data_IF_992678079029
#
_entry.id   IF_992678079029
#
_cell.length_a   1.000
_cell.length_b   1.000
_cell.length_c   1.000
_cell.angle_alpha   90.00
_cell.angle_beta   90.00
_cell.angle_gamma   90.00
#
_symmetry.space_group_name_H-M   'P 1'
#
loop_
_entity.id
_entity.type
_entity.pdbx_description
1 polymer ?
#
# COMPACT_ATOMS: atom_id res chain seq x y z
N UNK A 1 -22.07 25.30 -22.80
CA UNK A 1 -20.70 25.21 -21.83
C UNK A 1 -20.19 24.10 -22.85
N UNK A 2 -19.88 24.76 -23.90
CA UNK A 2 -18.80 23.55 -24.53
C UNK A 2 -18.20 22.77 -23.81
N UNK A 3 -17.65 21.18 -24.00
CA UNK A 3 -17.04 20.41 -23.89
C UNK A 3 -16.12 20.40 -24.64
N UNK A 4 -15.37 21.07 -24.29
CA UNK A 4 -13.91 20.80 -25.44
C UNK A 4 -13.83 19.61 -25.29
N UNK A 5 -13.86 19.02 -26.31
CA UNK A 5 -13.13 17.42 -26.69
C UNK A 5 -11.57 17.59 -26.83
N UNK A 6 -11.37 17.26 -25.22
CA UNK A 6 -9.56 17.24 -25.71
C UNK A 6 -9.27 15.41 -26.17
N UNK A 7 -8.67 15.62 -27.19
CA UNK A 7 -8.50 14.57 -27.84
C UNK A 7 -7.17 14.17 -27.36
N UNK A 8 -7.26 13.03 -26.48
CA UNK A 8 -6.64 11.57 -26.07
C UNK A 8 -5.41 11.91 -26.24
N UNK A 9 -4.27 12.04 -25.56
CA UNK A 9 -2.96 11.96 -25.87
C UNK A 9 -2.79 10.82 -26.85
N UNK A 10 -1.56 11.15 -27.88
CA UNK A 10 -0.63 10.20 -28.80
C UNK A 10 0.10 9.31 -27.84
N UNK A 11 0.37 7.94 -28.18
CA UNK A 11 1.46 7.25 -27.75
C UNK A 11 2.71 8.16 -27.04
N UNK A 12 3.14 8.58 -28.30
CA UNK A 12 3.90 9.58 -28.27
C UNK A 12 4.61 10.49 -26.97
N UNK A 13 3.21 11.20 -26.89
CA UNK A 13 3.11 12.34 -25.89
C UNK A 13 2.98 11.61 -24.46
N UNK A 14 2.42 10.43 -24.28
CA UNK A 14 2.47 9.72 -22.48
C UNK A 14 3.51 9.01 -23.10
N UNK A 15 4.75 8.73 -23.27
CA UNK A 15 5.90 8.21 -23.42
C UNK A 15 6.62 9.22 -22.82
N UNK A 16 6.45 10.24 -23.37
CA UNK A 16 7.63 11.64 -23.41
C UNK A 16 6.95 11.90 -21.81
N UNK A 17 6.05 12.13 -21.38
CA UNK A 17 5.21 12.46 -20.25
C UNK A 17 5.73 11.81 -19.14
N UNK A 18 5.71 10.10 -19.53
CA UNK A 18 6.33 9.41 -18.55
C UNK A 18 7.83 9.25 -18.12
N UNK A 19 8.16 9.61 -18.84
CA UNK A 19 10.30 9.72 -18.61
C UNK A 19 10.17 11.22 -18.26
N UNK A 20 9.57 12.07 -18.57
CA UNK A 20 9.82 13.59 -17.77
C UNK A 20 9.36 13.09 -16.43
N UNK A 21 8.47 12.93 -15.95
CA UNK A 21 8.19 12.70 -14.70
C UNK A 21 8.79 12.09 -13.79
N UNK A 22 9.24 10.54 -14.68
CA UNK A 22 10.06 9.98 -14.03
C UNK A 22 11.27 10.40 -13.56
N UNK A 23 12.23 10.83 -14.72
CA UNK A 23 13.54 12.11 -14.25
C UNK A 23 13.15 13.11 -13.24
N UNK A 24 12.15 13.58 -13.07
CA UNK A 24 11.79 14.67 -12.19
C UNK A 24 11.83 14.30 -10.98
N UNK A 25 11.12 13.17 -10.69
CA UNK A 25 10.18 12.81 -9.41
C UNK A 25 10.78 11.68 -8.81
N UNK A 26 11.45 10.54 -9.67
CA UNK A 26 11.73 9.38 -9.02
C UNK A 26 12.84 10.01 -7.75
N UNK A 27 12.05 9.19 -6.45
CA UNK A 27 12.69 9.52 -5.34
C UNK A 27 14.58 9.18 -5.51
N UNK A 28 14.83 8.18 -6.15
CA UNK A 28 16.47 7.85 -6.34
C UNK A 28 16.68 8.64 -8.09
N UNK A 29 17.48 10.19 -7.85
CA UNK A 29 17.40 10.57 -9.53
C UNK A 29 18.26 9.81 -10.45
N UNK A 30 19.50 9.02 -9.81
CA UNK A 30 20.00 9.03 -10.92
C UNK A 30 19.41 7.56 -11.31
N UNK A 31 18.75 6.89 -10.89
CA UNK A 31 17.73 5.84 -11.60
C UNK A 31 16.77 5.86 -12.15
N UNK A 32 15.53 7.12 -12.08
CA UNK A 32 14.63 8.00 -12.45
C UNK A 32 15.56 8.48 -13.86
N UNK A 33 16.48 8.86 -14.05
CA UNK A 33 17.58 9.60 -15.13
C UNK A 33 17.60 8.09 -16.43
N UNK A 34 18.20 7.11 -15.38
CA UNK A 34 18.09 5.51 -16.57
C UNK A 34 17.04 5.07 -16.98
N UNK A 35 15.86 4.94 -15.90
CA UNK A 35 14.36 4.41 -16.37
C UNK A 35 13.97 5.59 -17.93
N UNK A 36 14.06 6.65 -17.80
CA UNK A 36 13.54 7.60 -18.54
C UNK A 36 14.40 7.76 -19.81
N UNK A 37 15.79 7.74 -19.82
CA UNK A 37 16.44 7.07 -21.02
C UNK A 37 16.16 6.13 -21.86
N UNK A 38 15.53 4.97 -20.46
CA UNK A 38 14.90 3.61 -21.24
C UNK A 38 14.06 3.82 -22.09
N UNK A 39 12.79 4.85 -21.44
CA UNK A 39 11.60 4.89 -22.24
C UNK A 39 11.82 5.66 -23.43
N UNK A 40 12.83 6.66 -23.42
CA UNK A 40 13.19 7.40 -24.71
C UNK A 40 13.36 6.44 -26.02
N UNK A 41 14.62 5.83 -25.66
CA UNK A 41 14.73 4.85 -26.22
C UNK A 41 14.28 3.57 -26.92
N UNK A 42 13.41 2.90 -25.80
CA UNK A 42 12.57 2.10 -26.45
C UNK A 42 11.03 2.84 -27.15
N UNK A 43 10.93 3.94 -27.25
CA UNK A 43 9.95 4.81 -28.05
C UNK A 43 11.09 4.98 -29.78
N UNK A 44 11.99 5.57 -29.25
CA UNK A 44 12.92 5.46 -30.82
C UNK A 44 12.88 4.08 -31.45
N UNK A 45 12.97 3.04 -30.99
CA UNK A 45 12.58 1.74 -31.54
C UNK A 45 11.39 1.36 -32.14
N UNK A 46 10.07 2.33 -31.97
CA UNK A 46 8.95 1.82 -32.07
C UNK A 46 8.11 0.88 -31.41
N UNK A 47 8.75 0.12 -29.87
CA UNK A 47 8.46 -0.41 -28.96
C UNK A 47 7.04 -0.39 -28.68
N UNK A 48 6.26 0.99 -28.62
CA UNK A 48 5.14 0.56 -28.10
C UNK A 48 4.23 1.43 -28.93
N UNK A 49 4.09 1.40 -30.97
CA UNK A 49 3.87 1.56 -31.80
C UNK A 49 2.24 1.07 -31.93
N UNK A 50 1.28 1.34 -32.08
CA UNK A 50 0.21 0.28 -32.26
C UNK A 50 -0.69 -0.05 -30.73
N UNK A 51 0.42 -0.07 -29.88
CA UNK A 51 -0.11 -0.53 -28.36
C UNK A 51 -2.07 0.03 -28.16
N UNK A 52 -2.61 -0.46 -27.67
CA UNK A 52 -3.49 -0.65 -27.00
C UNK A 52 -3.38 0.35 -25.63
N UNK A 53 -4.55 1.15 -24.29
CA UNK A 53 -3.45 1.68 -23.55
C UNK A 53 -2.93 0.46 -22.52
N UNK A 54 -4.32 -0.89 -22.51
CA UNK A 54 -3.71 -1.89 -21.44
C UNK A 54 -2.53 -2.49 -21.92
N UNK A 55 -1.87 -2.73 -23.34
CA UNK A 55 -0.40 -2.98 -23.44
C UNK A 55 -0.13 -1.84 -23.42
N UNK A 56 0.30 -0.71 -23.48
CA UNK A 56 1.25 0.03 -23.57
C UNK A 56 1.41 0.62 -21.85
N UNK A 57 0.16 0.43 -20.81
CA UNK A 57 0.88 0.31 -19.45
C UNK A 57 1.78 -0.97 -18.80
N UNK A 58 1.37 -2.00 -19.93
CA UNK A 58 2.19 -3.07 -19.41
C UNK A 58 3.54 -3.00 -19.64
N UNK A 59 3.90 -2.44 -21.16
CA UNK A 59 5.02 -2.89 -21.65
C UNK A 59 6.17 -1.56 -21.12
N UNK A 60 5.03 -0.28 -20.69
CA UNK A 60 6.24 1.33 -19.77
C UNK A 60 6.37 0.61 -18.26
N UNK A 61 5.64 -0.26 -18.10
CA UNK A 61 5.57 -0.93 -16.57
C UNK A 61 6.67 -1.75 -16.59
N UNK A 62 6.86 -2.79 -17.38
CA UNK A 62 7.97 -3.49 -17.43
C UNK A 62 9.68 -3.23 -17.94
N UNK A 63 9.74 -1.73 -18.90
CA UNK A 63 10.78 -1.39 -19.04
C UNK A 63 11.20 -0.43 -17.90
N UNK A 64 10.15 0.32 -16.73
CA UNK A 64 10.54 0.94 -15.45
C UNK A 64 10.88 0.10 -14.75
N UNK A 65 10.08 -0.96 -14.19
CA UNK A 65 10.65 -1.65 -13.23
C UNK A 65 12.37 -2.59 -13.36
N UNK A 66 12.21 -2.97 -15.02
CA UNK A 66 13.63 -3.26 -15.12
C UNK A 66 14.71 -2.56 -15.00
N UNK A 67 14.40 -1.25 -14.93
CA UNK A 67 15.50 -0.05 -14.58
C UNK A 67 15.59 -0.06 -13.24
N UNK A 68 14.68 0.19 -12.71
CA UNK A 68 14.11 1.12 -11.15
C UNK A 68 14.16 0.07 -9.85
N UNK A 69 13.85 -1.41 -10.45
CA UNK A 69 13.69 -2.48 -9.51
C UNK A 69 12.60 -2.32 -8.45
N UNK A 70 11.87 -1.29 -8.68
CA UNK A 70 10.73 -0.37 -7.80
C UNK A 70 9.40 -0.97 -8.31
N UNK A 71 8.93 -1.76 -7.73
CA UNK A 71 7.21 -2.40 -8.20
C UNK A 71 6.13 -1.32 -7.74
N UNK A 72 6.62 -0.51 -7.34
CA UNK A 72 5.69 0.83 -7.14
C UNK A 72 5.90 2.09 -8.56
N UNK A 73 6.83 2.26 -9.42
CA UNK A 73 7.16 2.59 -10.78
C UNK A 73 6.43 1.88 -11.59
N UNK A 74 4.96 2.66 -11.60
CA UNK A 74 4.21 1.51 -13.36
C UNK A 74 3.38 2.47 -13.79
N UNK A 75 3.03 2.03 -14.78
CA UNK A 75 1.52 3.08 -15.27
C UNK A 75 0.48 1.80 -15.18
N UNK A 76 -0.67 2.19 -14.85
CA UNK A 76 -1.74 1.93 -14.24
C UNK A 76 -2.55 1.82 -15.27
N UNK A 77 -3.44 0.89 -15.83
CA UNK A 77 -4.29 1.20 -16.47
C UNK A 77 -5.86 0.91 -16.19
N UNK A 78 -6.49 2.14 -16.28
CA UNK A 78 -8.02 2.45 -15.44
C UNK A 78 -8.96 2.44 -16.91
N UNK A 79 -9.98 1.02 -17.24
CA UNK A 79 -10.41 0.70 -17.87
C UNK A 79 -11.41 2.29 -18.06
N UNK A 80 -12.31 2.37 -17.01
CA UNK A 80 -13.87 3.09 -16.39
C UNK A 80 -12.76 4.67 -16.39
N UNK A 81 -11.67 5.07 -16.20
CA UNK A 81 -10.70 6.42 -16.31
C UNK A 81 -10.19 6.19 -15.42
N UNK A 82 -8.58 7.31 -14.94
CA UNK A 82 -8.36 7.28 -13.82
C UNK A 82 -8.69 8.42 -12.57
N UNK A 83 -8.87 7.51 -11.61
CA UNK A 83 -9.62 8.76 -10.30
C UNK A 83 -9.13 9.90 -10.57
N UNK A 84 -10.20 10.85 -10.28
CA UNK A 84 -9.70 12.43 -10.24
C UNK A 84 -8.89 12.72 -9.07
N UNK A 85 -7.27 12.72 -9.47
CA UNK A 85 -6.18 13.33 -8.76
C UNK A 85 -5.86 14.73 -8.58
N UNK A 86 -6.76 15.44 -9.80
CA UNK A 86 -6.05 16.99 -9.81
C UNK A 86 -7.18 17.74 -9.55
N UNK A 87 -8.35 17.29 -9.39
CA UNK A 87 -9.47 17.77 -8.91
C UNK A 87 -9.46 17.52 -7.10
N UNK A 88 -9.36 18.61 -5.80
CA UNK A 88 -9.14 17.67 -4.55
C UNK A 88 -10.80 17.39 -4.08
N UNK A 89 -11.97 17.83 -4.47
CA UNK A 89 -12.98 17.77 -4.16
C UNK A 89 -13.67 16.28 -4.68
N UNK A 90 -13.34 16.37 -6.21
CA UNK A 90 -13.49 14.89 -6.76
C UNK A 90 -12.57 14.10 -6.55
N UNK A 91 -11.50 14.12 -5.73
CA UNK A 91 -10.70 12.96 -5.06
C UNK A 91 -11.05 12.71 -3.46
N UNK A 92 -11.76 13.87 -2.89
CA UNK A 92 -12.56 13.86 -1.72
C UNK A 92 -13.65 12.49 -1.76
N UNK A 93 -14.14 12.96 -2.82
CA UNK A 93 -15.83 12.01 -3.30
C UNK A 93 -15.19 10.69 -3.29
N UNK A 94 -14.65 11.00 -4.51
CA UNK A 94 -14.19 9.15 -5.13
C UNK A 94 -13.57 8.27 -3.46
N UNK A 95 -12.71 9.01 -2.73
CA UNK A 95 -12.40 8.19 -1.41
C UNK A 95 -13.79 7.79 -0.69
N UNK A 96 -14.12 9.12 -0.31
CA UNK A 96 -15.63 8.74 0.52
C UNK A 96 -16.22 8.04 0.28
N UNK A 97 -16.68 7.63 -1.27
CA UNK A 97 -17.56 6.45 -1.69
C UNK A 97 -16.57 5.10 -1.78
N UNK A 98 -15.43 5.52 -1.82
CA UNK A 98 -14.31 4.04 -1.65
C UNK A 98 -14.59 3.75 0.19
N UNK A 99 -14.30 4.39 0.97
CA UNK A 99 -14.56 3.62 1.86
C UNK A 99 -15.77 3.49 2.62
N UNK A 100 -16.99 4.06 1.98
CA UNK A 100 -18.27 3.59 2.36
C UNK A 100 -18.52 2.44 1.80
N UNK A 101 -18.07 1.83 0.48
CA UNK A 101 -18.65 0.81 -0.33
C UNK A 101 -17.81 -0.61 -0.03
N UNK A 102 -16.26 -0.33 0.44
CA UNK A 102 -15.37 -1.08 1.31
C UNK A 102 -15.69 -1.42 2.64
N UNK A 103 -16.23 -0.46 3.16
CA UNK A 103 -16.26 -0.76 4.58
C UNK A 103 -14.70 -0.06 5.63
N UNK A 104 -14.32 1.12 4.77
CA UNK A 104 -12.59 1.59 5.15
C UNK A 104 -11.75 0.29 5.12
N UNK A 105 -11.87 -0.60 3.97
CA UNK A 105 -11.19 -1.66 3.62
C UNK A 105 -11.50 -3.07 4.82
N UNK A 106 -12.64 -2.76 6.11
CA UNK A 106 -12.89 -3.82 6.95
C UNK A 106 -13.12 -4.50 6.44
N UNK A 107 -12.72 -5.86 5.51
CA UNK A 107 -13.76 -7.01 4.53
C UNK A 107 -14.16 -7.74 5.81
N UNK A 108 -14.12 -8.65 6.95
CA UNK A 108 -14.41 -9.33 7.89
C UNK A 108 -14.00 -8.83 8.96
N UNK A 109 -14.99 -9.18 9.70
CA UNK A 109 -15.06 -9.61 11.10
C UNK A 109 -15.78 -10.18 11.89
N UNK A 110 -14.87 -11.64 12.35
CA UNK A 110 -15.64 -12.67 13.13
C UNK A 110 -14.96 -13.03 14.28
N UNK A 111 -15.38 -14.22 15.14
CA UNK A 111 -15.23 -14.83 16.46
C UNK A 111 -14.78 -16.09 16.17
N UNK A 112 -13.46 -16.40 16.22
CA UNK A 112 -13.23 -18.07 16.26
C UNK A 112 -13.27 -18.45 17.90
N UNK A 113 -13.41 -19.62 17.68
CA UNK A 113 -13.47 -20.54 19.18
C UNK A 113 -12.27 -20.36 19.90
N UNK A 114 -12.09 -20.26 21.21
CA UNK A 114 -11.42 -19.90 21.79
C UNK A 114 -11.15 -18.15 22.01
N UNK A 115 -11.85 -17.78 21.99
CA UNK A 115 -12.24 -16.21 21.93
C UNK A 115 -11.17 -15.05 20.75
N UNK A 116 -10.78 -16.12 19.79
CA UNK A 116 -10.05 -15.32 18.81
C UNK A 116 -10.30 -14.61 17.95
N UNK A 117 -10.18 -13.06 17.97
CA UNK A 117 -10.66 -12.63 17.16
C UNK A 117 -10.11 -12.30 15.20
N UNK A 118 -10.79 -12.54 14.23
CA UNK A 118 -10.43 -12.68 13.13
C UNK A 118 -10.93 -11.04 11.78
N UNK A 119 -9.77 -10.25 12.04
CA UNK A 119 -9.98 -9.19 11.31
C UNK A 119 -9.15 -9.50 9.58
N UNK A 120 -9.86 -9.68 8.96
CA UNK A 120 -9.67 -9.40 7.36
C UNK A 120 -9.71 -7.87 6.78
N UNK A 121 -8.63 -7.50 6.05
CA UNK A 121 -8.12 -5.88 5.79
C UNK A 121 -7.91 -6.14 4.06
N UNK A 122 -8.33 -5.18 3.27
CA UNK A 122 -7.79 -5.05 1.94
C UNK A 122 -9.39 -5.05 1.08
N UNK A 123 -8.93 -5.10 -0.21
CA UNK A 123 -7.97 -5.23 -0.83
C UNK A 123 -7.29 -3.52 -0.86
N UNK A 124 -7.59 -2.86 -0.53
CA UNK A 124 -7.16 -1.37 -0.51
C UNK A 124 -7.62 -0.98 0.74
N UNK A 125 -6.93 -0.28 1.15
CA UNK A 125 -7.29 0.83 2.52
C UNK A 125 -7.02 2.30 1.86
N UNK A 126 -8.44 2.65 2.06
CA UNK A 126 -8.80 4.05 1.70
C UNK A 126 -8.53 4.86 2.66
N UNK A 127 -8.17 6.53 2.95
CA UNK A 127 -7.81 7.24 3.36
C UNK A 127 -8.20 7.00 4.79
N UNK A 128 -7.66 7.80 5.68
CA UNK A 128 -8.28 7.26 7.34
C UNK A 128 -9.12 8.01 7.48
N UNK A 129 -9.24 9.18 7.20
CA UNK A 129 -10.83 10.50 7.13
C UNK A 129 -11.94 9.67 7.29
N UNK A 130 -12.21 9.06 5.61
CA UNK A 130 -13.45 8.35 5.62
C UNK A 130 -13.52 7.12 6.25
N UNK A 131 -12.65 6.24 6.57
CA UNK A 131 -12.25 5.11 6.93
C UNK A 131 -12.39 5.07 8.41
N UNK A 132 -12.55 6.15 9.23
CA UNK A 132 -12.27 6.27 10.65
C UNK A 132 -13.41 5.69 11.59
N UNK A 133 -14.70 5.99 11.23
CA UNK A 133 -15.62 4.98 11.77
C UNK A 133 -15.53 3.48 11.60
N UNK A 134 -15.54 3.16 10.19
CA UNK A 134 -15.26 1.71 9.41
C UNK A 134 -14.13 0.91 10.87
N UNK A 135 -12.95 1.34 10.76
CA UNK A 135 -12.06 1.19 11.32
C UNK A 135 -12.22 1.06 12.68
N UNK A 136 -12.79 1.82 13.49
CA UNK A 136 -13.04 2.12 14.98
C UNK A 136 -13.92 0.94 15.16
N UNK A 137 -14.90 0.76 14.72
CA UNK A 137 -16.31 -0.05 14.90
C UNK A 137 -15.45 -1.61 14.77
N UNK A 138 -14.85 -1.99 13.62
CA UNK A 138 -14.47 -3.13 13.55
C UNK A 138 -13.17 -3.39 14.26
N UNK A 139 -12.32 -2.22 15.31
CA UNK A 139 -11.09 -2.84 16.16
C UNK A 139 -11.95 -2.58 17.56
N UNK A 140 -13.45 -2.64 17.78
CA UNK A 140 -14.04 -1.93 18.91
C UNK A 140 -14.76 -3.52 19.28
N UNK A 141 -14.98 -4.61 17.73
CA UNK A 141 -15.80 -6.10 17.82
C UNK A 141 -14.44 -6.78 18.11
N UNK A 142 -13.40 -6.36 17.86
CA UNK A 142 -12.01 -7.47 18.61
C UNK A 142 -11.71 -7.14 19.67
N UNK A 143 -11.90 -5.93 20.45
CA UNK A 143 -11.28 -5.55 21.59
C UNK A 143 -11.51 -6.06 23.17
N UNK A 144 -12.41 -7.14 23.13
CA UNK A 144 -12.12 -8.02 24.05
C UNK A 144 -12.15 -9.50 23.72
N UNK A 145 -11.85 -9.25 22.62
CA UNK A 145 -10.83 -10.76 21.98
C UNK A 145 -9.25 -11.53 22.99
N UNK A 146 -9.43 -12.78 23.34
CA UNK A 146 -8.05 -12.88 23.63
C UNK A 146 -6.79 -13.12 22.96
N UNK A 147 -6.78 -13.22 21.87
CA UNK A 147 -6.26 -12.70 20.55
C UNK A 147 -7.18 -12.37 19.30
N UNK A 148 -5.71 -11.51 18.89
CA UNK A 148 -6.50 -10.98 17.55
C UNK A 148 -4.99 -12.00 16.42
N UNK A 149 -6.02 -11.89 15.25
CA UNK A 149 -5.59 -12.73 13.83
C UNK A 149 -6.20 -11.35 13.20
N UNK A 150 -5.11 -10.58 12.67
CA UNK A 150 -4.72 -8.89 11.57
C UNK A 150 -4.84 -9.89 9.86
N UNK A 151 -5.28 -10.14 9.50
CA UNK A 151 -5.04 -11.06 8.15
C UNK A 151 -5.24 -9.92 7.03
N UNK A 152 -3.93 -9.42 6.57
CA UNK A 152 -3.26 -8.79 5.08
C UNK A 152 -3.24 -9.42 3.53
N UNK A 153 -3.62 -10.65 4.04
CA UNK A 153 -2.89 -11.84 3.04
C UNK A 153 -3.48 -11.60 1.38
N UNK A 154 -4.58 -10.51 1.14
CA UNK A 154 -5.61 -9.93 0.24
C UNK A 154 -5.34 -8.38 0.17
N UNK A 155 -4.67 -7.74 0.84
CA UNK A 155 -4.12 -6.51 1.10
C UNK A 155 -2.93 -6.20 0.15
N UNK A 156 -3.55 -5.25 -1.07
CA UNK A 156 -2.71 -4.59 -1.92
C UNK A 156 -1.98 -3.44 -1.51
N UNK A 157 -1.98 -2.98 -0.56
CA UNK A 157 -1.72 -1.35 0.49
C UNK A 157 -3.06 -0.53 0.06
N UNK A 158 -2.65 0.87 -0.02
CA UNK A 158 -3.28 1.55 0.49
C UNK A 158 -2.93 3.06 1.34
N UNK A 159 -3.86 3.55 2.03
CA UNK A 159 -3.26 5.08 2.70
C UNK A 159 -2.56 4.78 3.84
N UNK A 160 -1.17 4.88 4.49
CA UNK A 160 -0.58 4.79 5.55
C UNK A 160 -1.26 5.04 6.81
N UNK A 161 -1.78 6.08 6.60
CA UNK A 161 -2.78 6.68 7.72
C UNK A 161 -3.74 5.69 8.15
N UNK A 162 -4.54 5.01 7.69
CA UNK A 162 -5.07 4.05 7.58
C UNK A 162 -4.38 2.82 8.30
N UNK A 163 -3.34 2.41 8.09
CA UNK A 163 -2.12 1.84 8.41
C UNK A 163 -1.92 2.07 9.97
N UNK A 164 -1.69 3.59 9.92
CA UNK A 164 -0.95 4.00 11.52
C UNK A 164 -2.37 4.15 12.45
N UNK A 165 -3.59 4.33 12.06
CA UNK A 165 -5.08 4.35 12.94
C UNK A 165 -5.11 2.26 13.30
N UNK A 166 -4.98 1.40 12.18
CA UNK A 166 -5.12 0.04 12.47
C UNK A 166 -3.50 0.09 13.84
N UNK A 167 -2.55 0.32 13.93
CA UNK A 167 -1.56 -0.27 14.85
C UNK A 167 -2.04 0.46 15.75
N UNK A 168 -2.27 1.94 16.02
CA UNK A 168 -2.99 2.69 17.50
C UNK A 168 -3.64 1.38 18.08
N UNK A 169 -4.88 0.78 17.65
CA UNK A 169 -5.75 -0.05 18.26
C UNK A 169 -4.56 -1.05 18.78
N UNK A 170 -3.80 -1.44 18.35
CA UNK A 170 -3.14 -2.82 18.73
C UNK A 170 -1.55 -2.48 19.23
N UNK A 171 -1.14 -1.21 19.69
CA UNK A 171 -0.03 -0.89 20.90
C UNK A 171 -0.67 0.11 21.86
N UNK A 172 0.50 0.44 22.42
CA UNK A 172 0.15 1.03 24.21
C UNK A 172 -0.46 2.44 24.04
N UNK A 173 -0.87 3.16 25.07
CA UNK A 173 -1.18 4.71 25.17
C UNK A 173 -0.06 5.74 24.58
N UNK A 174 0.77 5.18 24.79
CA UNK A 174 2.34 6.84 24.47
C UNK A 174 2.65 5.83 22.42
N UNK A 175 2.54 7.15 22.27
CA UNK A 175 2.65 7.57 20.58
C UNK A 175 4.07 6.51 20.42
N UNK A 176 3.89 5.88 19.05
CA UNK A 176 5.47 4.88 18.76
C UNK A 176 5.41 5.58 17.65
N UNK A 177 7.06 5.43 17.53
CA UNK A 177 7.50 5.78 15.69
C UNK A 177 7.30 4.40 15.19
N UNK A 178 6.97 4.75 14.39
CA UNK A 178 6.50 3.80 13.03
C UNK A 178 7.64 3.59 12.17
N UNK A 179 7.87 4.75 10.85
CA UNK A 179 8.06 4.44 10.24
C UNK A 179 9.07 6.31 9.98
N UNK A 180 10.12 6.53 9.18
CA UNK A 180 10.48 7.87 8.83
C UNK A 180 10.16 7.67 7.26
N UNK A 181 9.71 8.51 6.33
CA UNK A 181 9.32 8.79 5.64
C UNK A 181 10.56 10.00 4.78
N UNK A 182 11.07 9.25 4.02
CA UNK A 182 12.69 10.02 3.32
C UNK A 182 11.70 10.66 2.24
N UNK A 183 11.80 12.13 1.66
CA UNK A 183 11.62 12.75 0.75
C UNK A 183 12.24 13.01 -0.27
N UNK A 184 12.51 13.57 -1.31
CA UNK A 184 13.73 14.02 -1.79
C UNK A 184 13.19 15.65 -1.70
N UNK A 185 12.55 16.01 -2.32
CA UNK A 185 11.48 17.33 -1.96
C UNK A 185 11.05 17.86 -0.42
N UNK A 186 10.98 17.37 0.29
CA UNK A 186 9.93 17.62 1.62
C UNK A 186 11.27 16.97 2.63
N UNK A 187 12.12 16.60 2.63
CA UNK A 187 12.92 16.06 3.58
C UNK A 187 12.63 14.94 4.30
N UNK A 188 12.65 14.53 5.81
CA UNK A 188 11.90 13.56 6.47
C UNK A 188 10.87 13.95 7.25
N UNK A 189 9.76 13.17 7.00
CA UNK A 189 8.40 13.32 7.70
C UNK A 189 8.48 12.00 8.83
N UNK A 190 8.38 11.79 9.93
CA UNK A 190 8.23 10.95 11.15
C UNK A 190 6.79 10.48 10.84
N UNK A 191 6.48 9.05 11.28
CA UNK A 191 4.90 8.83 10.98
C UNK A 191 5.03 8.04 12.31
N UNK A 192 3.95 8.68 13.37
CA UNK A 192 3.90 7.66 14.70
C UNK A 192 1.95 7.32 15.01
N UNK A 193 1.98 6.53 15.56
CA UNK A 193 0.78 5.88 16.11
C UNK A 193 -0.21 6.98 16.58
N UNK A 194 -1.35 7.05 16.87
CA UNK A 194 -2.43 8.30 17.06
C UNK A 194 -2.85 7.74 18.13
N UNK A 195 -3.31 8.69 19.41
CA UNK A 195 -3.87 8.50 20.55
C UNK A 195 -5.85 8.32 20.16
N UNK A 196 -6.04 6.58 20.21
CA UNK A 196 -6.91 6.03 19.82
C UNK A 196 -8.15 6.33 21.28
N UNK A 197 -9.04 7.34 21.21
CA UNK A 197 -9.99 7.39 22.80
C UNK A 197 -11.11 6.09 22.62
N UNK A 198 -11.08 5.46 21.71
CA UNK A 198 -12.03 4.54 21.43
C UNK A 198 -11.50 3.09 22.23
N UNK A 199 -12.54 1.93 22.49
CA UNK A 199 -12.04 0.73 22.78
C UNK A 199 -10.69 -0.40 21.72
N UNK A 200 -9.96 -0.48 22.40
CA UNK A 200 -8.87 -0.68 21.52
C UNK A 200 -8.70 -2.18 22.10
N UNK A 201 -8.16 -2.85 21.08
CA UNK A 201 -7.12 -4.65 21.35
C UNK A 201 -6.12 -4.37 22.83
N UNK A 202 -4.96 -3.06 22.26
CA UNK A 202 -3.99 -3.03 22.91
C UNK A 202 -2.89 -4.06 23.03
N UNK A 203 -1.89 -3.03 23.94
CA UNK A 203 -0.55 -4.45 23.84
C UNK A 203 -0.27 -5.42 24.14
N UNK A 204 -1.21 -5.87 25.09
CA UNK A 204 -0.55 -7.60 25.90
C UNK A 204 -1.13 -8.27 25.37
N UNK A 205 -2.38 -8.65 24.79
CA UNK A 205 -2.78 -9.97 24.04
C UNK A 205 -2.02 -10.12 22.74
N UNK A 206 -1.91 -11.85 22.66
CA UNK A 206 -1.55 -11.97 21.47
C UNK A 206 -1.54 -11.40 20.38
N UNK A 207 -1.22 -11.05 18.93
CA UNK A 207 -1.09 -10.74 17.90
C UNK A 207 -0.71 -11.76 16.67
N UNK A 208 -1.36 -11.63 15.38
CA UNK A 208 -0.94 -12.78 14.88
C UNK A 208 -1.38 -12.03 13.13
N UNK A 209 -0.09 -12.00 12.46
CA UNK A 209 -0.23 -11.20 11.47
C UNK A 209 -0.03 -12.12 10.30
N UNK A 210 -1.49 -12.63 9.11
CA UNK A 210 -1.39 -13.13 8.30
C UNK A 210 -1.35 -12.76 6.73
N UNK A 211 0.29 -13.02 6.79
CA UNK A 211 0.62 -12.56 4.93
C UNK A 211 0.46 -13.04 3.35
N UNK A 212 0.67 -13.01 2.87
CA UNK A 212 0.40 -13.79 1.47
C UNK A 212 1.40 -13.44 0.22
N UNK A 213 2.06 -13.97 -0.83
CA UNK A 213 3.10 -13.11 -1.78
C UNK A 213 2.02 -12.29 -2.54
N UNK A 214 1.06 -12.23 -2.45
CA UNK A 214 0.11 -10.85 -2.69
C UNK A 214 0.05 -9.74 -2.06
N UNK A 215 0.55 -9.65 -0.61
CA UNK A 215 0.59 -8.47 0.34
C UNK A 215 1.75 -7.88 -0.20
N UNK A 216 1.27 -6.49 -0.20
CA UNK A 216 1.62 -5.50 -1.08
C UNK A 216 1.46 -3.84 -0.08
N UNK A 217 2.50 -3.09 -0.40
CA UNK A 217 2.53 -1.52 0.55
C UNK A 217 1.74 -1.17 1.69
N UNK A 218 0.73 -1.05 1.99
CA UNK A 218 0.47 -0.35 3.21
C UNK A 218 0.21 -1.87 3.98
N UNK A 219 0.01 -2.99 3.79
CA UNK A 219 -0.10 -4.22 3.77
C UNK A 219 0.91 -4.53 4.39
N UNK A 220 1.84 -4.60 3.50
CA UNK A 220 3.54 -5.13 4.15
C UNK A 220 3.99 -4.11 5.46
N UNK A 221 3.88 -2.69 5.08
CA UNK A 221 3.95 -1.81 6.49
C UNK A 221 3.19 -2.37 7.74
N UNK A 222 1.91 -2.93 7.48
CA UNK A 222 0.98 -3.16 9.20
C UNK A 222 2.26 -4.48 9.28
N UNK A 223 2.38 -5.67 8.28
CA UNK A 223 3.51 -6.42 8.88
C UNK A 223 4.41 -6.17 9.67
N UNK A 224 5.07 -5.01 9.10
CA UNK A 224 6.57 -4.85 8.93
C UNK A 224 6.61 -4.52 10.28
N UNK A 225 6.00 -3.25 10.80
CA UNK A 225 5.88 -2.47 12.07
C UNK A 225 5.46 -3.73 13.39
N UNK A 226 4.18 -4.55 12.75
CA UNK A 226 4.17 -5.19 13.89
C UNK A 226 5.35 -6.14 14.75
N UNK A 227 5.77 -6.82 13.62
CA UNK A 227 7.15 -7.25 13.47
C UNK A 227 8.59 -6.43 14.51
N UNK A 228 8.67 -5.23 13.58
CA UNK A 228 9.32 -5.04 14.20
C UNK A 228 9.41 -4.22 15.88
N UNK A 229 8.31 -3.84 15.90
CA UNK A 229 7.82 -3.48 17.46
C UNK A 229 7.86 -5.08 18.17
N UNK A 230 8.16 -5.80 17.80
CA UNK A 230 7.98 -7.51 18.59
C UNK A 230 6.01 -7.41 19.16
N UNK A 231 5.60 -6.30 18.49
CA UNK A 231 3.97 -6.21 19.00
C UNK A 231 3.49 -7.88 18.57
N UNK A 232 3.74 -8.13 17.99
CA UNK A 232 3.06 -9.61 17.19
C UNK A 232 3.72 -10.80 16.31
N UNK A 233 3.28 -11.67 15.88
CA UNK A 233 4.44 -12.67 14.90
C UNK A 233 3.43 -12.53 13.78
N UNK A 234 4.28 -12.40 12.47
CA UNK A 234 4.25 -12.61 10.98
C UNK A 234 3.75 -13.94 10.58
N UNK A 235 2.98 -13.99 10.60
CA UNK A 235 2.47 -15.95 9.66
C UNK A 235 2.12 -15.87 7.89
N UNK A 236 2.46 -16.82 7.25
CA UNK A 236 2.47 -17.10 5.66
C UNK A 236 3.38 -17.08 4.76
N UNK A 237 3.76 -16.51 3.72
CA UNK A 237 4.38 -16.33 3.14
C UNK A 237 4.98 -14.99 3.11
N UNK A 238 6.35 -14.78 2.58
CA UNK A 238 7.16 -13.62 2.03
C UNK A 238 5.85 -12.42 0.86
N UNK A 239 6.23 -11.40 1.58
CA UNK A 239 4.76 -10.36 0.84
C UNK A 239 6.41 -9.86 -0.34
N UNK A 240 5.69 -8.73 -1.39
CA UNK A 240 6.46 -8.76 -2.54
C UNK A 240 7.13 -7.63 -2.39
N UNK A 241 7.61 -7.05 -1.55
CA UNK A 241 8.54 -5.72 -1.42
C UNK A 241 8.56 -4.45 -1.96
N UNK A 242 6.88 -3.69 -1.44
CA UNK A 242 6.92 -2.57 -2.37
C UNK A 242 6.89 -2.00 -0.63
N UNK A 243 7.99 -0.64 -0.15
CA UNK A 243 7.93 -0.40 0.50
C UNK A 243 7.82 1.37 0.21
N UNK A 244 7.75 1.91 -0.93
CA UNK A 244 8.53 3.50 -1.55
C UNK A 244 6.90 3.77 -1.66
N UNK A 245 6.53 4.90 -0.87
CA UNK A 245 5.30 5.95 -0.98
C UNK A 245 5.51 6.50 -2.43
N UNK A 246 4.36 6.67 -2.85
CA UNK A 246 3.89 6.89 -4.46
C UNK A 246 3.18 7.82 -4.97
N UNK A 247 3.34 9.07 -5.89
CA UNK A 247 2.32 9.69 -6.69
C UNK A 247 1.46 9.03 -7.49
N UNK A 248 0.47 9.22 -7.72
CA UNK A 248 -0.22 8.88 -8.89
C UNK A 248 -0.34 9.97 -9.92
N UNK A 249 -0.11 10.21 -11.04
CA UNK A 249 -0.04 11.46 -11.98
C UNK A 249 -0.68 10.80 -13.34
N UNK A 250 -2.01 11.57 -13.82
CA UNK A 250 -2.69 10.77 -14.65
C UNK A 250 -1.91 11.36 -16.20
N UNK A 251 -1.47 10.33 -16.78
CA UNK A 251 -0.95 10.62 -18.36
C UNK A 251 -1.98 10.18 -19.54
N UNK A 252 -2.66 10.14 -19.57
CA UNK A 252 -4.01 9.38 -20.21
C UNK A 252 -5.19 9.43 -19.84
N UNK A 253 -6.76 9.83 -20.02
CA UNK A 253 -7.65 9.45 -19.69
C UNK A 253 -8.09 8.22 -18.87
N UNK A 254 -7.07 7.18 -19.61
CA UNK A 254 -7.21 5.40 -18.75
C UNK A 254 -5.62 5.10 -18.40
N UNK A 255 -4.60 6.29 -18.24
CA UNK A 255 -3.53 5.69 -17.95
C UNK A 255 -2.97 6.51 -16.57
N UNK A 256 -2.62 6.10 -15.40
CA UNK A 256 -1.70 6.59 -14.73
C UNK A 256 -0.42 6.18 -14.14
N UNK A 257 0.46 7.09 -14.28
CA UNK A 257 1.77 7.08 -13.49
C UNK A 257 1.96 6.91 -12.43
N UNK A 258 2.36 5.99 -11.51
CA UNK A 258 2.65 5.72 -10.36
C UNK A 258 3.91 6.22 -10.38
N UNK A 259 4.62 7.16 -9.34
CA UNK A 259 5.81 7.23 -9.72
C UNK A 259 6.31 7.57 -8.00
N UNK A 260 7.34 6.15 -7.33
CA UNK A 260 7.84 6.33 -5.78
C UNK A 260 8.50 7.90 -5.79
N UNK A 261 8.43 8.58 -4.86
CA UNK A 261 8.60 9.96 -4.42
C UNK A 261 9.10 9.93 -3.06
N UNK A 262 9.55 8.95 -2.35
CA UNK A 262 10.40 9.20 -1.20
C UNK A 262 10.43 7.31 -0.49
N UNK A 263 11.00 7.38 0.52
CA UNK A 263 11.42 6.01 1.25
C UNK A 263 10.95 5.76 2.10
N UNK A 264 10.12 4.37 2.69
CA UNK A 264 10.11 4.40 3.74
C UNK A 264 11.43 3.38 4.21
N UNK A 265 11.65 4.23 5.82
CA UNK A 265 13.01 3.61 6.70
C UNK A 265 12.15 3.22 8.27
N UNK A 266 12.78 2.56 8.49
CA UNK A 266 12.89 2.15 10.04
C UNK A 266 13.43 3.06 10.89
N UNK A 267 12.69 3.70 11.97
CA UNK A 267 13.66 4.73 12.21
C UNK A 267 15.25 4.28 13.01
N UNK A 268 15.17 3.04 13.95
CA UNK A 268 16.49 2.71 14.23
C UNK A 268 17.53 2.30 13.72
N UNK A 269 17.10 1.55 12.70
CA UNK A 269 18.22 0.62 11.62
C UNK A 269 18.30 0.87 10.49
N UNK A 270 17.23 2.07 9.89
CA UNK A 270 17.18 2.32 8.56
C UNK A 270 16.52 1.03 7.82
N UNK A 271 16.36 -0.04 8.22
CA UNK A 271 15.42 -1.04 7.28
C UNK A 271 14.32 -0.98 6.77
N UNK A 272 14.40 -1.12 5.75
CA UNK A 272 13.24 -1.36 4.76
C UNK A 272 12.56 -2.90 3.87
N UNK A 273 11.51 -3.00 3.83
CA UNK A 273 10.84 -3.88 2.88
C UNK A 273 11.37 -3.86 1.66
N UNK A 274 11.24 -2.64 0.94
CA UNK A 274 11.54 -2.28 -0.27
C UNK A 274 12.70 -3.37 -1.27
N UNK A 275 12.36 -3.75 -2.13
CA UNK A 275 12.46 -4.85 -2.91
C UNK A 275 12.97 -6.17 -2.09
N UNK A 276 12.40 -6.33 -1.19
CA UNK A 276 12.57 -7.60 -0.60
C UNK A 276 11.98 -8.37 0.74
N UNK A 277 10.46 -7.76 0.18
CA UNK A 277 9.38 -7.88 1.34
C UNK A 277 9.71 -8.07 2.54
N UNK A 278 8.50 -8.51 3.43
CA UNK A 278 8.40 -9.02 4.54
C UNK A 278 8.42 -10.18 5.18
N UNK A 279 9.50 -10.64 5.13
CA UNK A 279 9.76 -11.94 5.27
C UNK A 279 8.69 -13.04 7.06
N UNK A 280 8.20 -13.70 6.96
CA UNK A 280 6.95 -14.26 7.93
C UNK A 280 8.30 -14.86 9.09
N UNK A 281 7.65 -14.61 10.46
CA UNK A 281 8.12 -15.23 11.14
C UNK A 281 8.04 -16.87 11.12
N UNK A 282 6.78 -17.41 10.94
CA UNK A 282 6.26 -18.70 10.48
C UNK A 282 6.21 -18.58 9.30
N UNK A 283 6.66 -19.05 8.60
CA UNK A 283 6.45 -19.79 7.20
C UNK A 283 5.56 -20.71 6.81
N UNK A 284 4.74 -20.40 6.03
CA UNK A 284 3.54 -21.73 5.56
C UNK A 284 3.06 -21.09 4.38
N UNK A 285 2.35 -21.83 3.46
CA UNK A 285 1.25 -21.42 1.88
C UNK A 285 0.19 -20.42 2.53
N UNK A 286 0.12 -19.76 2.03
CA UNK A 286 -1.15 -18.57 2.43
C UNK A 286 -2.35 -19.36 2.66
N UNK A 287 -2.87 -20.41 2.00
CA UNK A 287 -4.08 -21.01 2.61
C UNK A 287 -4.22 -21.72 3.80
N UNK A 288 -2.90 -21.91 4.55
CA UNK A 288 -2.65 -23.09 5.69
C UNK A 288 -2.36 -21.92 6.97
N UNK A 289 -1.92 -20.59 6.77
CA UNK A 289 -1.41 -19.12 7.44
C UNK A 289 -2.47 -19.46 8.45
N UNK A 290 -3.87 -18.89 8.19
CA UNK A 290 -4.85 -19.26 9.56
C UNK A 290 -5.00 -20.13 10.26
N UNK A 291 -4.94 -21.56 9.99
CA UNK A 291 -4.87 -22.63 11.08
C UNK A 291 -3.61 -22.76 11.59
N UNK A 292 -2.25 -22.47 10.93
CA UNK A 292 -1.33 -22.26 11.86
C UNK A 292 -1.11 -21.19 13.04
N UNK A 293 -1.67 -20.13 12.34
CA UNK A 293 -1.81 -19.27 13.58
C UNK A 293 -2.55 -19.15 14.75
N UNK A 294 -3.97 -20.04 14.47
CA UNK A 294 -4.42 -20.37 15.86
C UNK A 294 -3.94 -21.26 16.34
N UNK A 295 -3.11 -22.60 15.80
CA UNK A 295 -2.42 -23.22 16.58
C UNK A 295 -1.60 -22.79 17.15
N UNK A 296 -0.32 -21.63 16.88
CA UNK A 296 -0.08 -21.04 17.79
C UNK A 296 -0.68 -20.22 18.60
N UNK A 297 -1.72 -19.69 18.57
CA UNK A 297 -2.52 -18.73 19.84
C UNK A 297 -3.03 -19.45 20.59
N UNK A 298 -2.96 -20.32 20.29
CA UNK A 298 -3.40 -22.46 21.27
C UNK A 298 -2.40 -22.44 22.37
N UNK A 299 -1.33 -22.58 21.57
CA UNK A 299 -0.70 -23.08 22.60
C UNK A 299 0.66 -22.03 23.26
N UNK A 300 0.14 -20.84 23.00
CA UNK A 300 1.20 -19.91 23.94
C UNK A 300 0.70 -19.92 25.45
#
# INVERSE_FOLDING_TARGET
METTDQIAPGTADVVARCADLVAERFVLPQVGGQAAARLRERAAAGAYDGLDPAALAAALSADLQDVAHDLHLRVIHHPDGVPPTEDPAAYEAYWRETARTSAGGMRRVERLAGNIAHLSVGPVLPPAGPSWDAVTAAMALVADADALVLDVRECRGGDPDTVQLLLSHVVGDEPVHLVDIESRLEGVRQRWTHPVAARRFGPERPLVVLTSAATFSGGEELAFDVQLLGRGRVVGERTRGGANPREGVAVHPELELAVPVARARHPRDGSSWEGVGVRPDVECPAGEALDRAIALLRGA
#
